data_IF_315871707202
#
_entry.id   IF_315871707202
#
_cell.length_a   1.000
_cell.length_b   1.000
_cell.length_c   1.000
_cell.angle_alpha   90.00
_cell.angle_beta   90.00
_cell.angle_gamma   90.00
#
_symmetry.space_group_name_H-M   'P 1'
#
loop_
_entity.id
_entity.type
_entity.pdbx_description
1 polymer ?
#
# COMPACT_ATOMS: atom_id res chain seq x y z
N UNK A 1 33.78 -6.43 -0.24
CA UNK A 1 33.01 -6.45 0.94
C UNK A 1 31.74 -7.23 1.14
N UNK A 2 31.93 -8.51 2.23
CA UNK A 2 30.93 -9.30 2.39
C UNK A 2 29.84 -8.69 2.46
N UNK A 3 28.58 -8.98 1.80
CA UNK A 3 27.30 -8.63 2.02
C UNK A 3 26.31 -9.34 2.90
N UNK A 4 26.65 -8.97 4.38
CA UNK A 4 25.60 -9.56 4.70
C UNK A 4 24.19 -9.60 5.12
N UNK A 5 23.68 -10.66 4.97
CA UNK A 5 22.20 -10.90 4.39
C UNK A 5 21.58 -10.67 6.46
N UNK A 6 20.82 -9.86 6.57
CA UNK A 6 20.39 -9.63 7.85
C UNK A 6 18.98 -10.18 8.25
N UNK A 7 18.40 -11.27 8.38
CA UNK A 7 17.32 -11.50 8.62
C UNK A 7 16.71 -10.62 9.65
N UNK A 8 15.31 -9.85 9.30
CA UNK A 8 14.87 -9.22 9.83
C UNK A 8 13.70 -10.25 9.88
N UNK A 9 12.97 -10.57 11.45
CA UNK A 9 12.07 -11.29 11.54
C UNK A 9 11.15 -10.20 12.21
N UNK A 10 9.99 -9.67 11.59
CA UNK A 10 8.61 -9.09 11.84
C UNK A 10 7.71 -9.47 12.62
N UNK A 11 7.05 -9.63 13.71
CA UNK A 11 6.40 -10.42 14.46
C UNK A 11 4.87 -9.53 13.64
N UNK A 12 3.90 -10.56 13.36
CA UNK A 12 2.92 -9.94 13.29
C UNK A 12 1.87 -9.40 14.46
N UNK A 13 1.26 -8.83 14.39
CA UNK A 13 0.39 -8.63 15.43
C UNK A 13 -0.89 -9.77 15.88
N UNK A 14 -0.80 -10.91 15.05
CA UNK A 14 -1.37 -12.24 15.24
C UNK A 14 -0.94 -13.26 15.09
N UNK A 15 0.35 -13.11 15.95
CA UNK A 15 1.00 -14.46 15.81
C UNK A 15 1.20 -15.29 14.69
N UNK A 16 1.32 -14.80 13.66
CA UNK A 16 2.62 -15.07 12.26
C UNK A 16 3.71 -14.91 11.94
N UNK A 17 4.69 -15.24 12.02
CA UNK A 17 6.02 -15.14 11.98
C UNK A 17 6.59 -15.38 10.57
N UNK A 18 6.66 -13.78 10.02
CA UNK A 18 6.99 -13.42 8.15
C UNK A 18 8.01 -13.03 8.13
N UNK A 19 9.03 -14.36 7.74
CA UNK A 19 10.10 -14.33 7.78
C UNK A 19 10.26 -14.13 5.98
N UNK A 20 10.87 -13.15 5.36
CA UNK A 20 10.92 -11.80 4.43
C UNK A 20 12.57 -12.03 4.32
N UNK A 21 13.03 -13.04 3.33
CA UNK A 21 14.30 -12.65 3.39
C UNK A 21 14.56 -11.87 1.91
N UNK A 22 14.81 -10.66 2.40
CA UNK A 22 15.34 -9.22 1.61
C UNK A 22 16.73 -8.85 0.77
N UNK A 23 17.01 -8.56 0.19
CA UNK A 23 18.17 -8.25 0.12
C UNK A 23 18.21 -6.41 0.03
N UNK A 24 19.63 -5.72 0.77
CA UNK A 24 19.16 -4.49 1.09
C UNK A 24 18.87 -3.63 0.00
N UNK A 25 18.04 -2.75 0.38
CA UNK A 25 16.86 -1.87 -0.25
C UNK A 25 15.72 -2.43 -0.76
N UNK A 26 15.61 -3.40 -0.53
CA UNK A 26 14.09 -3.77 -1.78
C UNK A 26 13.03 -3.90 -0.45
N UNK A 27 12.21 -2.81 -1.14
CA UNK A 27 10.80 -2.51 -0.40
C UNK A 27 9.67 -3.61 -0.86
N UNK A 28 9.47 -4.61 -0.65
CA UNK A 28 8.61 -5.76 -0.80
C UNK A 28 7.03 -5.10 -0.01
N UNK A 29 6.25 -4.22 -0.08
CA UNK A 29 5.26 -4.26 0.34
C UNK A 29 4.17 -4.94 -0.26
N UNK A 30 3.22 -5.50 0.18
CA UNK A 30 1.67 -5.64 -0.61
C UNK A 30 0.94 -4.77 -0.71
N UNK A 31 0.48 -4.46 -1.58
CA UNK A 31 -0.83 -3.07 -1.72
C UNK A 31 -2.06 -3.45 -1.08
N UNK A 32 -2.27 -5.04 -0.88
CA UNK A 32 -3.51 -5.06 -0.23
C UNK A 32 -3.37 -5.60 1.01
N UNK A 33 -2.30 -5.82 1.72
CA UNK A 33 -2.14 -5.44 3.01
C UNK A 33 -2.20 -4.18 3.89
N UNK A 34 -1.56 -3.05 2.80
CA UNK A 34 -1.39 -2.17 3.15
C UNK A 34 -2.96 -1.44 3.02
N UNK A 35 -3.91 -1.53 2.49
CA UNK A 35 -5.35 -1.61 1.77
C UNK A 35 -5.91 -1.80 3.22
N UNK A 36 -5.82 -2.93 3.72
CA UNK A 36 -6.75 -3.79 4.66
C UNK A 36 -6.11 -3.04 6.45
N UNK A 37 -4.77 -2.08 6.48
CA UNK A 37 -4.46 -1.71 7.50
C UNK A 37 -4.90 -0.43 7.21
N UNK A 38 -5.37 0.03 6.50
CA UNK A 38 -5.66 1.65 5.83
C UNK A 38 -7.32 1.86 6.52
N UNK A 39 -8.57 0.68 6.40
CA UNK A 39 -9.47 0.45 6.96
C UNK A 39 -9.88 0.69 8.61
N UNK A 40 -9.03 -0.11 9.10
CA UNK A 40 -8.70 0.09 10.99
C UNK A 40 -8.68 1.31 11.68
N UNK A 41 -8.02 2.20 10.93
CA UNK A 41 -7.83 3.78 10.83
C UNK A 41 -9.72 4.65 10.75
N UNK A 42 -10.26 4.18 10.02
CA UNK A 42 -12.23 4.68 10.06
C UNK A 42 -12.69 4.01 11.58
N UNK A 43 -13.07 4.44 11.98
CA UNK A 43 -14.27 3.95 12.91
C UNK A 43 -15.20 3.14 12.03
N UNK A 44 -15.29 1.75 12.90
CA UNK A 44 -16.60 0.69 12.20
C UNK A 44 -17.92 1.84 11.97
N UNK A 45 -18.15 2.46 12.90
CA UNK A 45 -18.91 3.57 13.35
C UNK A 45 -19.16 4.55 12.59
N UNK A 46 -18.00 5.22 11.54
CA UNK A 46 -18.03 6.42 10.96
C UNK A 46 -18.72 5.89 9.58
N UNK A 47 -19.77 6.38 9.00
CA UNK A 47 -19.89 6.39 7.66
C UNK A 47 -20.63 7.86 6.82
N UNK A 48 -20.15 7.97 5.98
CA UNK A 48 -20.26 9.29 5.24
C UNK A 48 -21.49 9.60 5.24
N UNK A 49 -22.57 8.38 5.11
CA UNK A 49 -24.03 8.72 4.97
C UNK A 49 -24.97 9.19 6.67
N UNK A 50 -23.70 8.19 7.58
CA UNK A 50 -24.57 8.85 9.35
C UNK A 50 -23.97 10.21 9.24
N UNK A 51 -22.90 10.37 8.83
CA UNK A 51 -22.04 11.85 9.28
C UNK A 51 -23.35 13.16 8.44
N UNK A 52 -23.54 12.63 7.76
CA UNK A 52 -24.26 13.77 6.54
C UNK A 52 -25.62 14.10 7.23
N UNK A 53 -26.22 12.99 7.99
CA UNK A 53 -27.66 12.82 8.63
C UNK A 53 -27.59 13.36 9.86
N UNK A 54 -26.17 13.57 10.22
CA UNK A 54 -25.68 14.58 12.05
C UNK A 54 -25.98 15.96 11.53
N UNK A 55 -25.27 16.13 10.35
CA UNK A 55 -24.54 17.76 10.31
C UNK A 55 -26.37 18.24 9.71
N UNK A 56 -27.10 17.11 8.93
CA UNK A 56 -28.57 18.04 8.88
C UNK A 56 -29.02 17.99 9.67
N UNK A 57 -29.31 17.33 10.97
CA UNK A 57 -29.91 17.30 12.40
C UNK A 57 -29.36 18.23 13.73
N UNK A 58 -27.89 18.69 12.96
CA UNK A 58 -27.34 19.98 13.91
C UNK A 58 -27.98 20.87 13.74
N UNK A 59 -27.87 21.31 11.66
CA UNK A 59 -28.18 22.41 11.83
C UNK A 59 -29.79 22.89 11.60
N UNK A 60 -30.44 21.92 11.64
CA UNK A 60 -32.00 21.73 11.95
C UNK A 60 -32.54 22.13 13.46
N UNK A 61 -31.56 21.97 14.37
CA UNK A 61 -31.53 22.38 15.45
C UNK A 61 -30.83 23.31 15.85
N UNK A 62 -30.09 24.26 14.68
CA UNK A 62 -29.53 25.34 14.97
C UNK A 62 -28.38 25.14 16.52
N UNK A 63 -27.60 23.39 16.54
CA UNK A 63 -26.79 23.57 17.10
C UNK A 63 -25.46 23.06 16.20
N UNK A 64 -25.56 23.11 14.94
CA UNK A 64 -24.41 23.30 14.12
C UNK A 64 -22.99 24.47 14.60
N UNK A 65 -22.22 24.53 14.82
CA UNK A 65 -21.14 25.04 14.83
C UNK A 65 -20.43 25.47 13.77
N UNK A 66 -20.46 26.47 13.53
CA UNK A 66 -20.35 27.30 11.98
C UNK A 66 -19.14 28.20 12.25
N UNK A 67 -18.97 28.08 13.67
CA UNK A 67 -17.41 29.33 13.94
C UNK A 67 -15.92 29.02 13.24
N UNK A 68 -15.55 29.72 12.58
CA UNK A 68 -14.21 29.40 12.45
C UNK A 68 -13.31 29.55 13.21
N UNK A 69 -12.65 28.33 13.62
CA UNK A 69 -11.57 28.02 14.76
C UNK A 69 -10.23 28.17 14.13
N UNK A 70 -9.57 29.21 13.92
CA UNK A 70 -8.43 30.13 13.11
C UNK A 70 -7.01 29.57 14.18
N UNK A 71 -7.34 30.00 15.64
CA UNK A 71 -6.16 29.69 16.77
C UNK A 71 -6.27 27.90 16.45
N UNK A 72 -6.94 27.64 16.97
CA UNK A 72 -7.05 25.55 16.62
C UNK A 72 -6.69 25.10 15.54
N UNK A 73 -7.26 25.45 13.93
CA UNK A 73 -7.05 25.05 13.00
C UNK A 73 -5.87 25.42 12.37
N UNK A 74 -5.37 26.38 13.09
CA UNK A 74 -3.17 27.17 12.54
C UNK A 74 -2.83 25.79 13.30
N UNK A 75 -2.53 25.50 14.90
CA UNK A 75 -1.86 24.89 15.55
C UNK A 75 -1.55 23.34 14.59
N UNK A 76 -3.05 23.11 14.57
CA UNK A 76 -3.24 21.36 14.25
C UNK A 76 -2.37 21.55 12.86
N UNK A 77 -2.69 22.72 11.73
CA UNK A 77 -1.65 22.52 10.49
C UNK A 77 -0.41 22.99 10.57
N UNK A 78 0.40 23.74 11.58
CA UNK A 78 1.81 23.80 12.00
C UNK A 78 1.97 22.25 12.57
N UNK A 79 1.33 21.47 13.40
CA UNK A 79 1.48 20.16 14.34
C UNK A 79 1.58 18.92 13.02
N UNK A 80 1.00 19.02 12.36
CA UNK A 80 0.81 18.41 10.91
C UNK A 80 1.99 19.02 9.98
N UNK A 81 2.40 19.95 10.09
CA UNK A 81 3.92 19.98 9.39
C UNK A 81 5.10 19.64 9.89
N UNK A 82 4.85 19.84 11.23
CA UNK A 82 6.24 19.24 12.35
C UNK A 82 6.13 17.96 11.77
N UNK A 83 5.13 17.08 11.66
CA UNK A 83 4.89 15.71 11.70
C UNK A 83 5.73 15.64 10.24
N UNK A 84 5.66 16.49 9.26
CA UNK A 84 6.28 16.25 7.71
C UNK A 84 7.59 16.61 7.86
N UNK A 85 8.27 17.05 8.05
CA UNK A 85 9.22 17.57 8.75
C UNK A 85 9.98 16.49 8.75
N UNK A 86 9.87 15.76 9.93
CA UNK A 86 10.31 14.97 11.03
C UNK A 86 10.27 13.65 10.52
N UNK A 87 9.46 13.21 9.13
CA UNK A 87 9.38 11.88 8.47
C UNK A 87 11.09 11.65 8.19
N UNK A 88 11.06 10.21 7.99
CA UNK A 88 12.20 9.43 7.46
C UNK A 88 12.33 10.27 5.96
N UNK A 89 13.06 10.61 5.56
CA UNK A 89 13.54 10.30 4.43
C UNK A 89 13.40 8.63 3.88
N UNK A 90 12.94 8.72 2.53
CA UNK A 90 12.29 7.47 1.90
C UNK A 90 13.92 6.92 1.55
N UNK A 91 14.26 5.92 1.74
CA UNK A 91 16.04 5.47 1.20
C UNK A 91 15.96 5.41 -0.56
N UNK A 92 16.61 5.65 -1.13
CA UNK A 92 16.31 6.09 -2.35
C UNK A 92 16.51 4.60 -3.36
N UNK A 93 15.46 4.07 -3.47
CA UNK A 93 15.38 2.69 -4.26
C UNK A 93 15.29 3.17 -6.02
N UNK A 94 16.91 2.36 -6.22
CA UNK A 94 17.25 2.08 -7.30
C UNK A 94 15.90 1.22 -7.58
N UNK A 95 14.91 1.79 -8.96
CA UNK A 95 14.49 0.97 -9.52
C UNK A 95 14.79 0.14 -10.21
N UNK A 96 15.05 -1.23 -9.64
CA UNK A 96 16.07 -2.61 -10.32
C UNK A 96 15.21 -2.60 -11.99
N UNK A 97 15.63 -1.86 -12.88
CA UNK A 97 15.39 -2.08 -14.42
C UNK A 97 15.29 -3.32 -14.29
N UNK A 98 13.97 -3.39 -14.46
CA UNK A 98 13.37 -5.15 -15.18
C UNK A 98 14.01 -5.14 -16.20
N UNK A 99 14.87 -6.12 -15.89
CA UNK A 99 15.70 -7.35 -16.59
C UNK A 99 14.32 -8.03 -17.45
N UNK A 100 14.00 -7.86 -18.36
CA UNK A 100 13.24 -8.31 -19.14
C UNK A 100 13.99 -9.80 -19.54
N UNK A 101 13.83 -11.12 -19.83
CA UNK A 101 14.61 -12.00 -19.85
C UNK A 101 14.22 -11.40 -21.76
N UNK A 102 15.10 -11.38 -22.92
CA UNK A 102 15.44 -12.03 -23.74
C UNK A 102 14.94 -13.53 -24.47
N UNK A 103 13.72 -13.40 -24.74
CA UNK A 103 13.35 -14.89 -25.29
C UNK A 103 14.27 -14.82 -26.86
N UNK A 104 14.56 -16.02 -26.80
CA UNK A 104 15.13 -16.67 -28.48
C UNK A 104 14.13 -16.65 -29.21
N UNK A 105 13.99 -16.00 -30.32
CA UNK A 105 12.72 -16.18 -31.31
C UNK A 105 12.29 -17.69 -31.49
N UNK A 106 11.78 -18.62 -31.30
CA UNK A 106 10.70 -19.54 -31.29
C UNK A 106 10.58 -19.93 -32.89
N UNK A 107 11.97 -20.78 -33.44
CA UNK A 107 11.99 -21.07 -34.87
C UNK A 107 10.47 -21.85 -34.80
N UNK A 108 9.52 -21.47 -35.80
CA UNK A 108 8.51 -22.28 -35.62
C UNK A 108 8.88 -23.49 -36.64
N UNK A 109 8.42 -24.51 -36.61
CA UNK A 109 9.01 -25.83 -37.27
C UNK A 109 7.61 -26.23 -38.07
N UNK A 110 7.72 -26.71 -39.35
CA UNK A 110 6.23 -27.43 -39.57
C UNK A 110 5.59 -28.49 -39.20
N UNK A 111 6.38 -29.65 -37.99
CA UNK A 111 6.09 -29.81 -37.18
C UNK A 111 4.92 -29.78 -36.13
N UNK A 112 5.37 -28.27 -35.76
CA UNK A 112 4.85 -28.22 -34.86
C UNK A 112 3.11 -27.98 -34.81
N UNK A 113 3.03 -27.78 -35.58
CA UNK A 113 1.51 -27.90 -36.50
C UNK A 113 0.80 -28.93 -36.21
N UNK A 114 1.53 -30.46 -36.14
CA UNK A 114 0.77 -31.50 -36.23
C UNK A 114 0.83 -32.18 -34.76
N UNK A 115 1.88 -31.73 -34.11
CA UNK A 115 2.45 -31.72 -32.35
C UNK A 115 1.11 -31.14 -31.97
N UNK A 116 0.63 -29.73 -31.88
CA UNK A 116 -0.16 -29.16 -31.09
C UNK A 116 -2.16 -29.75 -31.78
N UNK A 117 -1.68 -29.58 -32.85
CA UNK A 117 -2.95 -30.74 -33.04
C UNK A 117 -3.46 -31.75 -32.79
N UNK A 118 -2.02 -33.04 -32.05
CA UNK A 118 -2.48 -33.78 -31.42
C UNK A 118 -2.84 -33.71 -29.95
N UNK A 119 -1.80 -32.72 -29.67
CA UNK A 119 -1.99 -32.24 -28.26
C UNK A 119 -3.86 -31.82 -28.02
N UNK A 120 -4.10 -30.89 -28.77
CA UNK A 120 -5.73 -30.43 -28.33
C UNK A 120 -6.81 -31.37 -28.82
N UNK A 121 -5.81 -32.44 -29.20
CA UNK A 121 -6.99 -33.16 -29.71
C UNK A 121 -7.06 -35.04 -28.55
N UNK A 122 -6.34 -34.12 -27.58
CA UNK A 122 -6.65 -35.34 -26.26
C UNK A 122 -7.56 -34.50 -25.33
#
# INVERSE_FOLDING_TARGET
>A
MISTIGTTTIQATNGGTLSTTTAPNSLVMNPTSMLVEMKSFIPSSYTFETEIQRIKQELLTSNLDCSAKDETNGEELYEMQDIIDHLPKLPEVQQQKLTIPEFDEIEVKVTDSVEIKKFILK
#
